data_IF_970331008217
#
_entry.id   IF_970331008217
#
_cell.length_a   1.000
_cell.length_b   1.000
_cell.length_c   1.000
_cell.angle_alpha   90.00
_cell.angle_beta   90.00
_cell.angle_gamma   90.00
#
_symmetry.space_group_name_H-M   'P 1'
#
loop_
_entity.id
_entity.type
_entity.pdbx_description
1 polymer ?
#
# COMPACT_ATOMS: atom_id res chain seq x y z
N UNK A 1 47.83 13.74 -18.74
CA UNK A 1 46.55 12.83 -18.47
C UNK A 1 45.67 12.97 -17.45
N UNK A 2 45.59 13.90 -16.68
CA UNK A 2 44.81 13.87 -15.53
C UNK A 2 43.66 14.82 -15.42
N UNK A 3 43.12 15.53 -17.27
CA UNK A 3 41.91 16.44 -16.87
C UNK A 3 40.98 15.41 -17.02
N UNK A 4 40.74 14.24 -17.47
CA UNK A 4 39.79 13.49 -17.62
C UNK A 4 39.09 12.24 -16.71
N UNK A 5 40.11 12.04 -15.96
CA UNK A 5 39.63 11.52 -14.28
C UNK A 5 38.88 12.52 -13.63
N UNK A 6 39.14 13.37 -13.53
CA UNK A 6 37.99 14.35 -12.28
C UNK A 6 36.61 14.61 -12.99
N UNK A 7 36.71 14.52 -14.49
CA UNK A 7 34.95 14.52 -14.61
C UNK A 7 34.29 13.33 -14.89
N UNK A 8 35.00 12.01 -14.72
CA UNK A 8 34.65 10.63 -14.43
C UNK A 8 34.15 10.89 -12.89
N UNK A 9 34.92 11.22 -12.56
CA UNK A 9 34.28 10.88 -10.85
C UNK A 9 32.98 12.21 -10.41
N UNK A 10 33.32 13.48 -10.99
CA UNK A 10 31.83 14.15 -10.93
C UNK A 10 30.42 13.66 -11.42
N UNK A 11 30.95 12.75 -12.29
CA UNK A 11 29.26 12.53 -12.95
C UNK A 11 28.98 10.91 -12.40
N UNK A 12 29.83 10.62 -10.99
CA UNK A 12 29.25 9.82 -10.53
C UNK A 12 28.83 9.68 -9.17
N UNK A 13 29.39 10.65 -8.61
CA UNK A 13 28.76 11.62 -7.53
C UNK A 13 27.28 12.15 -7.40
N UNK A 14 26.53 12.22 -8.38
CA UNK A 14 25.26 12.96 -8.86
C UNK A 14 23.95 12.24 -8.65
N UNK A 15 24.56 10.31 -9.02
CA UNK A 15 23.52 10.11 -9.42
C UNK A 15 22.87 9.33 -8.14
N UNK A 16 22.96 9.58 -6.95
CA UNK A 16 22.31 9.24 -5.60
C UNK A 16 20.83 9.85 -5.82
N UNK A 17 19.96 9.67 -6.40
CA UNK A 17 18.90 9.39 -6.45
C UNK A 17 17.79 9.00 -5.14
N UNK A 18 17.99 9.66 -4.01
CA UNK A 18 16.91 10.04 -2.95
C UNK A 18 15.88 8.87 -3.18
N UNK A 19 16.68 7.13 -2.58
CA UNK A 19 15.63 6.48 -1.80
C UNK A 19 14.80 6.71 -0.53
N UNK A 20 13.94 7.83 -0.90
CA UNK A 20 12.94 8.38 0.53
C UNK A 20 12.30 6.91 0.37
N UNK A 21 12.35 6.18 0.90
CA UNK A 21 11.47 5.06 1.43
C UNK A 21 10.92 5.94 2.47
N UNK A 22 9.35 6.48 1.80
CA UNK A 22 8.13 7.08 2.80
C UNK A 22 8.31 6.09 3.93
N UNK A 23 9.27 6.33 5.10
CA UNK A 23 9.18 5.75 6.33
C UNK A 23 7.93 6.64 7.25
N UNK A 24 6.87 5.99 7.40
CA UNK A 24 6.02 6.46 8.49
C UNK A 24 7.21 7.04 9.66
N UNK A 25 6.95 8.26 9.79
CA UNK A 25 7.63 9.04 11.13
C UNK A 25 7.28 8.16 12.34
N UNK A 26 8.29 8.43 13.63
CA UNK A 26 7.98 7.27 14.66
C UNK A 26 6.69 7.56 15.14
N UNK A 27 5.93 9.09 15.04
CA UNK A 27 5.36 9.42 15.77
C UNK A 27 4.13 9.54 14.87
N UNK A 28 4.05 9.22 13.96
CA UNK A 28 2.92 9.19 12.54
C UNK A 28 1.78 8.82 12.94
N UNK A 29 1.34 7.92 13.78
CA UNK A 29 0.09 7.16 14.55
C UNK A 29 -0.69 8.54 15.27
N UNK A 30 -0.04 9.32 16.38
CA UNK A 30 -0.09 10.27 17.23
C UNK A 30 -1.31 11.78 16.58
N UNK A 31 -0.92 11.43 15.10
CA UNK A 31 -1.47 12.75 14.07
C UNK A 31 -2.55 11.97 13.18
N UNK A 32 -2.71 10.53 13.78
CA UNK A 32 -3.29 10.00 12.18
C UNK A 32 -5.19 9.66 13.29
N UNK A 33 -6.34 10.46 12.77
CA UNK A 33 -7.45 10.00 13.75
C UNK A 33 -8.19 8.71 13.14
N UNK A 34 -8.28 7.87 13.37
CA UNK A 34 -8.46 6.34 13.32
C UNK A 34 -10.07 6.10 13.42
N UNK A 35 -10.99 5.46 12.69
CA UNK A 35 -12.25 5.13 12.98
C UNK A 35 -12.28 4.19 13.93
N UNK A 36 -12.55 4.16 15.20
CA UNK A 36 -12.68 3.20 16.25
C UNK A 36 -13.54 2.61 15.70
N UNK A 37 -14.68 2.65 15.24
CA UNK A 37 -16.08 1.80 14.68
C UNK A 37 -15.44 0.62 13.65
N UNK A 38 -14.60 0.54 13.57
CA UNK A 38 -13.57 -0.34 12.12
C UNK A 38 -12.96 -1.49 13.31
N UNK A 39 -14.37 -2.04 14.15
CA UNK A 39 -13.94 -3.85 14.29
C UNK A 39 -14.23 -4.54 13.25
N UNK A 40 -13.52 -6.09 13.96
CA UNK A 40 -13.74 -7.23 13.03
C UNK A 40 -15.50 -7.54 13.10
N UNK A 41 -16.24 -7.69 13.91
CA UNK A 41 -17.65 -8.09 13.95
C UNK A 41 -18.26 -7.16 12.82
N UNK A 42 -18.36 -5.99 12.74
CA UNK A 42 -19.05 -5.39 11.74
C UNK A 42 -18.36 -5.22 10.68
N UNK A 43 -17.09 -5.69 10.17
CA UNK A 43 -16.79 -5.88 9.12
C UNK A 43 -16.89 -6.63 8.19
N UNK A 44 -17.31 -8.34 9.09
CA UNK A 44 -16.89 -9.30 8.90
C UNK A 44 -18.64 -9.60 8.61
N UNK A 45 -19.87 -9.07 9.07
CA UNK A 45 -20.95 -8.54 8.72
C UNK A 45 -21.56 -7.86 7.36
N UNK A 46 -20.75 -7.55 7.17
CA UNK A 46 -20.47 -6.60 6.00
C UNK A 46 -20.28 -7.44 4.34
N UNK A 47 -19.60 -8.60 5.00
CA UNK A 47 -18.58 -9.08 3.85
C UNK A 47 -17.36 -8.55 3.60
N UNK A 48 -16.82 -7.91 4.42
CA UNK A 48 -15.28 -7.10 4.08
C UNK A 48 -14.24 -8.13 4.86
N UNK A 49 -13.19 -8.15 4.26
CA UNK A 49 -11.77 -8.49 5.39
C UNK A 49 -11.28 -7.24 6.12
N UNK A 50 -11.16 -7.43 7.56
CA UNK A 50 -10.82 -6.90 8.49
C UNK A 50 -9.38 -7.20 8.37
N UNK A 51 -8.82 -5.68 8.66
CA UNK A 51 -7.00 -6.18 8.36
C UNK A 51 -6.90 -5.12 10.07
N UNK A 52 -6.62 -6.09 11.04
CA UNK A 52 -5.87 -5.17 12.33
C UNK A 52 -4.20 -4.26 11.49
N UNK A 53 -4.33 -2.89 12.44
CA UNK A 53 -3.34 -1.71 11.72
C UNK A 53 -3.19 -1.97 10.08
N UNK A 54 -4.40 -2.15 9.09
CA UNK A 54 -4.08 -2.60 8.06
C UNK A 54 -3.62 -0.89 6.89
N UNK A 55 -3.85 0.05 7.81
CA UNK A 55 -3.70 1.67 6.99
C UNK A 55 -2.50 2.00 6.78
N UNK A 56 -2.32 3.25 6.07
CA UNK A 56 -1.11 4.04 6.07
C UNK A 56 -0.86 4.19 7.89
N UNK A 57 0.64 3.54 7.55
CA UNK A 57 1.63 3.30 8.62
C UNK A 57 1.12 2.23 9.65
N UNK A 58 0.76 1.52 9.14
CA UNK A 58 -0.36 0.79 10.38
C UNK A 58 -0.80 0.68 11.28
N UNK A 59 -1.56 2.26 11.44
CA UNK A 59 -1.76 2.83 12.30
C UNK A 59 -3.65 2.54 12.54
N UNK A 60 -3.95 2.16 11.99
CA UNK A 60 -5.75 1.98 12.07
C UNK A 60 -6.09 0.57 11.24
N UNK A 61 -6.88 0.02 12.10
CA UNK A 61 -7.85 -1.35 11.58
C UNK A 61 -8.42 -0.55 10.27
N UNK A 62 -8.56 -2.05 9.51
CA UNK A 62 -9.13 -1.17 8.10
C UNK A 62 -10.32 -2.47 7.65
N UNK A 63 -11.37 -2.31 7.40
CA UNK A 63 -12.39 -3.06 6.88
C UNK A 63 -12.19 -3.20 5.17
N UNK A 64 -11.99 -4.14 4.58
CA UNK A 64 -12.09 -4.00 3.05
C UNK A 64 -12.85 -4.28 2.26
N UNK A 65 -13.49 -3.63 1.41
CA UNK A 65 -14.94 -4.81 0.67
C UNK A 65 -14.20 -5.66 0.09
N UNK A 66 -15.16 -6.54 -0.04
CA UNK A 66 -14.93 -7.63 -1.27
C UNK A 66 -15.57 -7.43 -2.70
N UNK A 67 -14.66 -7.38 -3.69
CA UNK A 67 -15.43 -7.80 -5.26
C UNK A 67 -15.28 -8.68 -5.46
N UNK A 68 -16.91 -9.55 -6.61
CA UNK A 68 -16.85 -10.40 -7.08
C UNK A 68 -16.08 -10.47 -8.38
N UNK A 69 -16.47 -11.74 -9.33
CA UNK A 69 -15.54 -12.25 -10.86
C UNK A 69 -15.95 -10.85 -11.22
N UNK A 70 -14.77 -11.00 -12.11
CA UNK A 70 -14.88 -9.61 -13.58
C UNK A 70 -14.36 -8.19 -13.15
N UNK A 71 -14.54 -8.13 -11.89
CA UNK A 71 -14.36 -6.69 -10.94
C UNK A 71 -12.73 -6.46 -11.17
N UNK A 72 -12.51 -5.17 -11.30
CA UNK A 72 -11.19 -4.20 -11.42
C UNK A 72 -10.54 -5.13 -10.04
N UNK A 73 -9.36 -5.03 -9.58
CA UNK A 73 -8.81 -5.67 -8.98
C UNK A 73 -7.14 -4.60 -8.86
N UNK A 74 -6.77 -4.34 -7.79
CA UNK A 74 -5.39 -3.44 -7.72
C UNK A 74 -5.31 -2.33 -8.57
N UNK A 75 -5.81 -1.15 -8.28
CA UNK A 75 -6.25 -0.16 -8.22
C UNK A 75 -4.89 0.54 -7.66
N UNK A 76 -4.03 1.33 -8.84
CA UNK A 76 -2.51 2.08 -8.05
C UNK A 76 -2.97 2.82 -7.15
N UNK A 77 -2.47 2.30 -5.93
CA UNK A 77 -2.62 2.69 -4.42
C UNK A 77 -0.96 3.15 -4.11
N UNK A 78 -1.06 4.22 -3.50
CA UNK A 78 0.25 5.32 -2.78
C UNK A 78 0.57 4.05 -1.81
N UNK A 79 1.97 3.62 -1.90
CA UNK A 79 2.78 2.78 -1.15
C UNK A 79 2.38 3.04 0.38
N UNK A 80 1.95 1.81 1.02
CA UNK A 80 1.21 2.12 2.20
C UNK A 80 -0.13 2.61 3.25
N UNK A 81 -0.92 2.44 1.52
CA UNK A 81 -3.07 2.26 2.34
C UNK A 81 -3.11 1.21 1.08
N UNK A 82 -4.56 0.94 2.08
CA UNK A 82 -5.17 -0.31 2.47
C UNK A 82 -5.68 -0.19 0.54
N UNK A 83 -6.08 -1.27 0.07
CA UNK A 83 -6.20 -0.92 -1.12
C UNK A 83 -8.06 -0.90 -0.67
N UNK A 84 -8.90 -0.37 -1.68
CA UNK A 84 -9.87 0.32 -1.45
C UNK A 84 -10.88 -0.80 -1.98
N UNK A 85 -10.56 -2.40 -2.46
CA UNK A 85 -11.35 -3.52 -2.48
C UNK A 85 -10.23 -4.30 -2.77
N UNK A 86 -10.36 -5.83 -2.17
CA UNK A 86 -9.90 -6.85 -2.74
C UNK A 86 -10.83 -8.34 -3.53
N UNK A 87 -10.46 -9.51 -4.18
CA UNK A 87 -11.15 -10.21 -4.87
C UNK A 87 -11.47 -11.26 -3.48
N UNK A 88 -13.02 -11.17 -3.59
CA UNK A 88 -13.67 -12.33 -2.75
C UNK A 88 -12.86 -13.63 -3.01
N UNK A 89 -12.94 -14.76 -1.64
CA UNK A 89 -12.31 -15.83 -1.74
C UNK A 89 -13.18 -16.89 -2.54
N UNK A 90 -12.83 -17.35 -3.89
CA UNK A 90 -11.72 -18.01 -3.82
C UNK A 90 -11.02 -17.29 -4.99
N UNK A 91 -11.34 -16.04 -5.68
CA UNK A 91 -10.68 -15.02 -6.33
C UNK A 91 -9.54 -14.74 -6.43
N UNK A 92 -8.80 -14.60 -6.85
CA UNK A 92 -7.39 -13.99 -6.95
C UNK A 92 -7.24 -12.66 -8.15
N UNK A 93 -6.35 -11.90 -7.90
CA UNK A 93 -5.95 -10.48 -8.63
C UNK A 93 -5.43 -11.27 -10.14
N UNK A 94 -5.82 -11.44 -10.81
CA UNK A 94 -5.43 -11.92 -12.14
C UNK A 94 -5.42 -10.67 -13.56
N UNK A 95 -4.54 -9.76 -14.19
CA UNK A 95 -4.45 -9.02 -15.33
C UNK A 95 -5.39 -8.04 -14.52
N UNK A 96 -5.13 -7.43 -13.35
CA UNK A 96 -6.31 -6.19 -12.50
C UNK A 96 -7.81 -6.82 -12.75
N UNK A 97 -7.76 -7.71 -12.67
CA UNK A 97 -9.25 -8.60 -13.04
C UNK A 97 -9.38 -9.48 -11.80
N UNK A 98 -10.55 -9.35 -10.77
CA UNK A 98 -11.17 -10.58 -10.06
C UNK A 98 -11.53 -11.81 -10.97
N UNK A 99 -10.53 -13.21 -11.14
CA UNK A 99 -10.59 -14.16 -11.20
C UNK A 99 -10.46 -15.66 -10.80
N UNK A 100 -11.09 -16.65 -10.99
CA UNK A 100 -10.99 -18.06 -10.61
C UNK A 100 -9.48 -18.45 -11.12
N UNK A 101 -8.81 -18.88 -10.44
CA UNK A 101 -7.51 -19.42 -10.85
C UNK A 101 -7.21 -21.25 -11.66
#
# INVERSE_FOLDING_TARGET
>A
MQRRSLIFFLVVTTCTCAVYATKCVSDACDRIVCDTTITKEPCDQTGGQFREKGSLCHCCNVCIPQTDEGSACNLTIPVGFPPPSICRPPLECIDYTCKLH
#
